data_IF_628081740726
#
_entry.id   IF_628081740726
#
_cell.length_a   1.000
_cell.length_b   1.000
_cell.length_c   1.000
_cell.angle_alpha   90.00
_cell.angle_beta   90.00
_cell.angle_gamma   90.00
#
_symmetry.space_group_name_H-M   'P 1'
#
loop_
_entity.id
_entity.type
_entity.pdbx_description
1 polymer ?
#
# COMPACT_ATOMS: atom_id res chain seq x y z
N UNK A 1 42.81 -13.06 -11.86
CA UNK A 1 41.90 -12.02 -12.22
C UNK A 1 40.81 -12.39 -12.70
N UNK A 2 39.47 -11.83 -12.38
CA UNK A 2 38.17 -11.59 -12.84
C UNK A 2 37.39 -12.96 -12.37
N UNK A 3 36.83 -13.23 -11.50
CA UNK A 3 35.74 -14.32 -10.88
C UNK A 3 34.53 -13.43 -11.88
N UNK A 4 33.81 -14.34 -12.84
CA UNK A 4 32.05 -14.73 -13.27
C UNK A 4 31.53 -15.71 -12.94
N UNK A 5 31.40 -15.64 -11.82
CA UNK A 5 30.11 -16.03 -11.28
C UNK A 5 28.60 -15.60 -11.16
N UNK A 6 27.87 -16.18 -13.04
CA UNK A 6 26.37 -15.66 -12.91
C UNK A 6 25.76 -16.66 -11.79
N UNK A 7 24.97 -15.74 -10.80
CA UNK A 7 24.23 -17.30 -9.92
C UNK A 7 23.11 -16.08 -9.61
N UNK A 8 21.86 -17.41 -9.73
CA UNK A 8 20.20 -16.56 -9.94
C UNK A 8 19.75 -15.75 -9.08
N UNK A 9 18.50 -14.85 -9.40
CA UNK A 9 17.76 -14.35 -9.50
C UNK A 9 16.65 -15.04 -8.29
N UNK A 10 16.11 -14.43 -7.18
CA UNK A 10 14.99 -14.57 -6.54
C UNK A 10 15.36 -15.82 -5.32
N UNK A 11 16.14 -15.63 -4.68
CA UNK A 11 16.37 -15.73 -2.61
C UNK A 11 16.92 -14.86 -2.14
N UNK A 12 16.69 -13.59 -2.11
CA UNK A 12 17.34 -12.32 -1.45
C UNK A 12 16.81 -11.72 -0.28
N UNK A 13 15.47 -12.81 0.36
CA UNK A 13 15.04 -11.82 1.23
C UNK A 13 14.88 -13.00 2.64
N UNK A 14 15.41 -14.21 2.33
CA UNK A 14 15.28 -14.78 3.98
C UNK A 14 16.24 -14.01 4.32
N UNK A 15 15.99 -13.12 5.33
CA UNK A 15 16.48 -12.64 6.58
C UNK A 15 16.76 -13.81 7.55
N UNK A 16 17.55 -13.98 8.02
CA UNK A 16 18.29 -15.16 9.19
C UNK A 16 16.97 -14.65 10.12
N UNK A 17 16.49 -15.87 10.90
CA UNK A 17 15.50 -15.88 11.77
C UNK A 17 16.16 -15.45 12.88
N UNK A 18 17.48 -14.72 13.07
CA UNK A 18 18.57 -14.31 14.25
C UNK A 18 18.52 -12.85 14.17
N UNK A 19 17.72 -12.03 12.99
CA UNK A 19 17.75 -10.90 12.81
C UNK A 19 16.55 -10.08 13.51
N UNK A 20 15.87 -11.02 13.63
CA UNK A 20 14.36 -11.08 14.18
C UNK A 20 14.40 -10.75 15.96
N UNK A 21 15.57 -11.17 16.54
CA UNK A 21 15.72 -11.28 17.97
C UNK A 21 16.59 -10.03 18.40
N UNK A 22 17.58 -9.31 17.47
CA UNK A 22 18.02 -8.16 17.99
C UNK A 22 17.56 -7.13 17.57
N UNK A 23 16.73 -6.98 16.99
CA UNK A 23 15.55 -5.57 17.54
C UNK A 23 14.64 -6.05 18.16
N UNK A 24 15.38 -6.10 19.53
CA UNK A 24 14.49 -6.06 21.00
C UNK A 24 13.13 -4.84 21.02
N UNK A 25 13.00 -4.38 19.51
CA UNK A 25 11.88 -3.62 20.08
C UNK A 25 10.54 -4.34 20.57
N UNK A 26 10.21 -3.70 21.67
CA UNK A 26 8.63 -3.99 21.84
C UNK A 26 7.70 -3.65 20.55
N UNK A 27 7.48 -4.91 19.84
CA UNK A 27 6.55 -4.66 18.96
C UNK A 27 5.31 -4.88 19.85
N UNK A 28 5.29 -3.06 20.55
CA UNK A 28 4.18 -2.27 20.76
C UNK A 28 3.05 -2.68 19.85
N UNK A 29 2.37 -3.84 20.52
CA UNK A 29 1.07 -4.02 20.12
C UNK A 29 -0.04 -2.92 19.72
N UNK A 30 0.17 -2.08 19.55
CA UNK A 30 -0.18 -0.85 18.96
C UNK A 30 0.15 -1.07 17.70
N UNK A 31 -0.78 -1.90 16.71
CA UNK A 31 -0.97 -1.88 15.35
C UNK A 31 -1.04 -0.67 15.22
N UNK A 32 0.08 -0.40 14.07
CA UNK A 32 -0.12 0.77 13.22
C UNK A 32 -1.15 0.14 12.13
N UNK A 33 -2.49 -0.69 12.26
CA UNK A 33 -3.56 -0.37 11.15
C UNK A 33 -3.48 1.06 11.64
N UNK A 34 -2.94 2.25 10.57
CA UNK A 34 -4.00 3.39 9.90
C UNK A 34 -5.01 2.57 9.68
N UNK A 35 -6.04 2.98 10.52
CA UNK A 35 -7.65 2.16 9.59
C UNK A 35 -8.10 2.35 9.12
N UNK A 36 -7.49 2.09 7.89
CA UNK A 36 -8.43 2.59 6.54
C UNK A 36 -9.83 2.16 6.81
N UNK A 37 -11.14 2.95 6.66
CA UNK A 37 -12.28 2.28 6.18
C UNK A 37 -11.97 1.28 4.59
N UNK A 38 -13.17 0.20 4.80
CA UNK A 38 -13.64 -0.65 3.49
C UNK A 38 -13.47 0.33 2.41
N UNK A 39 -14.31 1.73 2.39
CA UNK A 39 -14.02 2.55 1.29
C UNK A 39 -12.88 3.28 1.51
N UNK A 40 -12.47 3.32 2.25
CA UNK A 40 -11.16 3.76 2.01
C UNK A 40 -10.19 3.43 1.01
N UNK A 41 -10.38 1.89 1.48
CA UNK A 41 -9.35 0.76 0.72
C UNK A 41 -9.80 0.80 -0.62
N UNK A 42 -11.42 0.38 -0.97
CA UNK A 42 -11.67 0.09 -2.05
C UNK A 42 -11.14 1.37 -3.00
N UNK A 43 -11.65 2.87 -2.31
CA UNK A 43 -10.98 3.82 -3.51
C UNK A 43 -9.49 3.87 -3.85
N UNK A 44 -8.71 3.58 -2.83
CA UNK A 44 -7.70 3.58 -3.09
C UNK A 44 -6.62 2.38 -3.97
N UNK A 45 -7.66 1.16 -4.13
CA UNK A 45 -7.29 0.02 -4.98
C UNK A 45 -7.70 0.26 -6.15
N UNK A 46 -8.87 1.28 -6.70
CA UNK A 46 -9.21 1.57 -7.83
C UNK A 46 -8.81 2.77 -8.27
N UNK A 47 -7.42 3.22 -7.50
CA UNK A 47 -6.26 4.80 -7.79
C UNK A 47 -5.38 3.68 -7.99
N UNK A 48 -5.11 2.99 -7.70
CA UNK A 48 -3.75 1.87 -8.16
C UNK A 48 -3.96 1.22 -9.33
N UNK A 49 -5.81 0.93 -9.81
CA UNK A 49 -5.95 0.38 -11.11
C UNK A 49 -6.04 1.57 -12.51
N UNK A 50 -5.44 2.62 -11.32
CA UNK A 50 -5.22 3.93 -12.55
C UNK A 50 -6.74 4.79 -13.08
N UNK A 51 -7.27 4.60 -12.05
CA UNK A 51 -8.83 5.51 -11.96
C UNK A 51 -8.94 6.68 -11.79
N UNK A 52 -9.68 7.49 -12.70
CA UNK A 52 -9.87 8.74 -12.47
C UNK A 52 -11.54 8.92 -11.25
N UNK A 53 -11.39 9.70 -10.66
CA UNK A 53 -12.39 10.27 -9.46
C UNK A 53 -13.47 9.83 -9.95
N UNK A 54 -14.15 10.24 -11.34
CA UNK A 54 -15.37 10.26 -12.29
C UNK A 54 -15.73 8.23 -11.99
N UNK A 55 -14.43 7.61 -12.72
CA UNK A 55 -14.34 6.35 -13.06
C UNK A 55 -14.40 5.74 -11.44
N UNK A 56 -13.76 6.28 -10.47
CA UNK A 56 -14.57 5.28 -8.94
C UNK A 56 -15.82 5.64 -8.77
N UNK A 57 -15.99 6.87 -8.62
CA UNK A 57 -17.76 7.64 -8.87
C UNK A 57 -18.55 6.51 -9.36
N UNK A 58 -18.66 6.07 -10.52
CA UNK A 58 -19.23 5.20 -11.11
C UNK A 58 -19.67 3.69 -10.43
N UNK A 59 -18.09 3.09 -10.42
CA UNK A 59 -17.58 1.75 -9.78
C UNK A 59 -18.35 1.72 -8.82
N UNK A 60 -18.52 2.67 -7.29
CA UNK A 60 -18.77 2.72 -6.34
C UNK A 60 -20.08 2.61 -6.05
N UNK A 61 -20.55 3.83 -6.65
CA UNK A 61 -22.06 4.10 -6.97
C UNK A 61 -22.56 5.14 -6.19
N UNK A 62 -21.40 5.52 -5.84
CA UNK A 62 -21.89 7.66 -5.21
C UNK A 62 -21.16 8.26 -5.91
N UNK A 63 -21.31 9.93 -5.27
CA UNK A 63 -20.86 11.03 -5.76
C UNK A 63 -19.71 11.09 -6.12
N UNK A 64 -18.60 11.97 -7.07
CA UNK A 64 -17.65 12.00 -7.14
C UNK A 64 -17.20 12.65 -5.43
N UNK A 65 -17.63 13.76 -4.94
CA UNK A 65 -17.59 14.55 -4.04
C UNK A 65 -17.20 13.48 -2.84
N UNK A 66 -18.25 12.07 -2.94
CA UNK A 66 -17.89 10.96 -1.86
C UNK A 66 -16.69 10.53 -2.18
N UNK A 67 -16.38 10.06 -3.29
CA UNK A 67 -15.09 9.82 -3.54
C UNK A 67 -13.67 10.46 -3.05
N UNK A 68 -13.92 11.75 -3.35
CA UNK A 68 -13.18 12.44 -3.09
C UNK A 68 -12.30 12.91 -1.99
N UNK A 69 -13.78 12.74 -1.03
CA UNK A 69 -13.66 12.39 0.78
C UNK A 69 -12.98 11.89 1.19
N UNK A 70 -13.13 10.32 0.86
CA UNK A 70 -12.83 9.38 0.74
C UNK A 70 -11.33 8.94 0.59
N UNK A 71 -11.08 9.52 -0.47
CA UNK A 71 -9.40 10.17 -1.03
C UNK A 71 -8.76 10.48 0.28
N UNK A 72 -9.26 12.22 0.61
CA UNK A 72 -8.48 12.94 1.78
C UNK A 72 -8.69 12.36 2.62
N UNK A 73 -9.86 11.44 3.51
CA UNK A 73 -9.39 10.81 4.63
C UNK A 73 -8.90 9.80 5.13
N UNK A 74 -8.04 9.05 3.77
CA UNK A 74 -7.12 7.96 3.80
C UNK A 74 -5.50 8.48 3.35
N UNK A 75 -5.83 9.51 2.64
CA UNK A 75 -4.77 10.69 2.47
C UNK A 75 -3.92 11.25 4.08
N UNK A 76 -4.95 11.86 4.64
CA UNK A 76 -4.73 11.95 6.27
C UNK A 76 -4.43 10.39 7.27
N UNK A 77 -5.24 9.51 7.24
CA UNK A 77 -5.19 9.09 7.48
C UNK A 77 -3.50 8.09 7.37
N UNK A 78 -3.08 7.69 6.18
CA UNK A 78 -1.87 7.49 5.51
C UNK A 78 -0.79 8.60 5.90
N UNK A 79 -1.09 10.26 6.52
CA UNK A 79 0.21 10.80 6.46
C UNK A 79 1.10 10.95 4.96
N UNK A 80 -0.38 10.97 4.12
CA UNK A 80 0.33 10.74 2.68
C UNK A 80 0.43 12.41 1.94
N UNK A 81 0.81 13.20 1.27
CA UNK A 81 0.79 14.47 0.21
C UNK A 81 -0.35 14.70 -0.99
N UNK A 82 0.16 13.35 -2.06
CA UNK A 82 -0.84 13.06 -2.63
C UNK A 82 -1.52 11.58 -3.17
N UNK A 83 -2.28 11.51 -3.61
CA UNK A 83 -3.21 10.19 -3.36
C UNK A 83 -2.42 9.18 -3.92
N UNK A 84 -1.34 9.39 -5.23
CA UNK A 84 -0.52 8.07 -5.41
C UNK A 84 0.53 7.76 -4.14
N UNK A 85 0.76 9.01 -3.56
CA UNK A 85 1.79 8.68 -1.82
C UNK A 85 0.66 7.98 -1.22
N UNK A 86 -0.31 8.27 -1.42
CA UNK A 86 -1.29 7.21 -0.23
C UNK A 86 -1.03 5.70 -0.66
N UNK A 87 -1.47 5.56 -1.95
CA UNK A 87 -1.38 4.25 -2.63
C UNK A 87 0.08 3.61 -2.18
N UNK A 88 1.32 4.50 -2.21
CA UNK A 88 2.05 3.57 -2.31
C UNK A 88 2.78 3.58 -0.29
N UNK A 89 2.24 4.38 0.34
CA UNK A 89 2.28 3.79 1.53
C UNK A 89 1.09 2.85 2.19
N UNK A 90 -0.01 2.93 1.55
CA UNK A 90 -1.03 1.84 1.97
C UNK A 90 -0.32 -0.05 1.29
N UNK A 91 0.76 -0.21 0.22
CA UNK A 91 1.47 -1.13 -0.19
C UNK A 91 2.77 -1.64 0.82
N UNK A 92 3.32 -0.34 1.49
CA UNK A 92 4.29 -0.44 2.05
C UNK A 92 3.87 -1.16 3.37
N UNK A 93 2.96 -0.25 3.80
CA UNK A 93 2.17 -0.69 5.42
C UNK A 93 1.19 -2.07 5.15
N UNK A 94 1.62 -2.82 3.94
CA UNK A 94 0.84 -4.05 3.73
C UNK A 94 -1.01 -3.56 3.85
N UNK A 95 -1.29 -2.74 4.02
CA UNK A 95 -2.94 -2.62 3.51
C UNK A 95 -3.72 -2.55 2.43
N UNK A 96 -2.87 -2.42 1.15
CA UNK A 96 -2.88 -2.82 0.15
C UNK A 96 -2.35 -3.75 -0.76
N UNK A 97 -2.86 -4.54 -1.31
CA UNK A 97 -2.60 -5.30 -2.08
C UNK A 97 -2.80 -5.12 -3.37
N UNK A 98 -2.23 -4.42 -4.55
CA UNK A 98 -2.64 -4.07 -6.35
C UNK A 98 -2.51 -5.02 -6.74
N UNK A 99 -3.45 -5.34 -7.46
CA UNK A 99 -3.71 -6.09 -8.73
C UNK A 99 -2.60 -5.74 -9.91
N UNK A 100 -1.43 -5.76 -9.99
CA UNK A 100 -0.63 -4.77 -10.51
C UNK A 100 -0.62 -5.66 -12.21
N UNK A 101 -1.45 -5.01 -12.65
CA UNK A 101 -1.47 -5.82 -14.83
C UNK A 101 -2.47 -6.78 -14.99
N UNK A 102 -3.96 -6.50 -14.90
CA UNK A 102 -5.24 -6.62 -15.55
C UNK A 102 -5.93 -5.84 -16.17
N UNK A 103 -5.20 -5.20 -17.15
CA UNK A 103 -6.35 -3.82 -18.03
C UNK A 103 -6.21 -4.25 -19.37
#
# INVERSE_FOLDING_TARGET
MISGLIAPLRHKYSAPLEVLTLYGAEVDGSSVESNLTERERDVLQLIASGKSSKEIARHLGISIGGVNFHILNAMKKLGAATRAHAVARAIFLGLLLPEIGRN
#
